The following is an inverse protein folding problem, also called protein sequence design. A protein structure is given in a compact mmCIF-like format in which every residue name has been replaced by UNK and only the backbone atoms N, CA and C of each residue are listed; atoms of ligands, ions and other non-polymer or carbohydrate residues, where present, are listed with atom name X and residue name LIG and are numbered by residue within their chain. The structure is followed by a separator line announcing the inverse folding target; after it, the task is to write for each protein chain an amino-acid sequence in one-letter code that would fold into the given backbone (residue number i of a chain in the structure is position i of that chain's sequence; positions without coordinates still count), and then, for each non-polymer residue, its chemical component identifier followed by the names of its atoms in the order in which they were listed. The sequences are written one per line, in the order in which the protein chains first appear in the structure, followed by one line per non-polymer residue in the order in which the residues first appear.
data_IF_124525460299
#
_entry.id   IF_124525460299
#
_cell.length_a   1.000
_cell.length_b   1.000
_cell.length_c   1.000
_cell.angle_alpha   90.00
_cell.angle_beta   90.00
_cell.angle_gamma   90.00
#
_symmetry.space_group_name_H-M   'P 1'
#
loop_
_entity.id
_entity.type
_entity.pdbx_description
1 polymer ?
#
# COMPACT_ATOMS: atom_id res chain seq x y z
N UNK A 1 -31.99 -14.46 -1.87
CA UNK A 1 -31.49 -13.67 -3.18
C UNK A 1 -30.69 -14.67 -4.18
N UNK A 2 -31.11 -14.97 -5.00
CA UNK A 2 -30.51 -15.40 -6.30
C UNK A 2 -29.15 -14.89 -6.64
N UNK A 3 -27.92 -15.86 -6.00
CA UNK A 3 -26.31 -14.82 -6.46
C UNK A 3 -26.32 -15.27 -7.80
N UNK A 4 -26.60 -14.26 -8.41
CA UNK A 4 -26.28 -13.95 -10.13
C UNK A 4 -24.81 -14.84 -10.08
N UNK A 5 -24.68 -15.70 -11.09
CA UNK A 5 -23.68 -16.03 -11.29
C UNK A 5 -22.86 -14.95 -11.94
N UNK A 6 -21.73 -14.46 -11.18
CA UNK A 6 -20.79 -13.37 -11.27
C UNK A 6 -19.86 -13.92 -12.35
N UNK A 7 -19.74 -12.92 -13.75
CA UNK A 7 -19.02 -13.10 -14.58
C UNK A 7 -17.85 -11.57 -14.99
N UNK A 8 -16.93 -12.35 -14.83
CA UNK A 8 -15.55 -10.84 -14.61
C UNK A 8 -14.92 -11.39 -15.95
N UNK A 9 -14.51 -9.96 -16.04
CA UNK A 9 -13.33 -10.16 -17.47
C UNK A 9 -12.33 -8.93 -16.58
N UNK A 10 -10.99 -9.54 -16.76
CA UNK A 10 -9.59 -8.38 -16.53
C UNK A 10 -8.65 -9.00 -17.81
N UNK A 11 -8.45 -7.81 -17.82
CA UNK A 11 -7.18 -7.91 -18.75
C UNK A 11 -5.97 -7.24 -18.80
N UNK A 12 -5.03 -7.17 -17.30
CA UNK A 12 -3.67 -6.53 -17.08
C UNK A 12 -2.86 -7.30 -16.94
N UNK A 13 -1.54 -6.55 -16.39
CA UNK A 13 -0.27 -7.41 -15.96
C UNK A 13 -0.39 -6.81 -14.29
N UNK A 14 -0.49 -8.54 -13.75
CA UNK A 14 -0.75 -8.61 -12.26
C UNK A 14 0.72 -8.37 -11.14
N UNK A 15 1.68 -8.23 -11.74
CA UNK A 15 2.66 -7.26 -11.19
C UNK A 15 2.30 -6.15 -10.73
N UNK A 16 1.72 -5.13 -11.53
CA UNK A 16 1.49 -3.62 -10.98
C UNK A 16 -0.28 -3.64 -10.87
N UNK A 17 -1.33 -4.34 -11.38
CA UNK A 17 -3.01 -4.60 -10.94
C UNK A 17 -3.10 -5.59 -9.51
N UNK A 18 -3.52 -5.30 -8.72
CA UNK A 18 -3.77 -5.76 -7.58
C UNK A 18 -5.42 -6.93 -7.79
N UNK A 19 -5.96 -6.15 -8.53
CA UNK A 19 -7.54 -6.70 -9.12
C UNK A 19 -7.07 -7.90 -9.99
N UNK A 20 -6.10 -8.06 -10.62
CA UNK A 20 -5.41 -9.23 -11.40
C UNK A 20 -4.84 -10.27 -10.41
N UNK A 21 -3.75 -9.81 -9.75
CA UNK A 21 -3.25 -10.81 -8.66
C UNK A 21 -3.96 -11.73 -7.76
N UNK A 22 -5.12 -10.76 -6.84
CA UNK A 22 -5.80 -11.14 -5.77
C UNK A 22 -6.32 -12.40 -6.43
N UNK A 23 -6.84 -12.75 -7.31
CA UNK A 23 -7.65 -13.89 -7.55
C UNK A 23 -6.91 -15.16 -8.31
N UNK A 24 -5.44 -14.56 -8.82
CA UNK A 24 -4.54 -15.26 -9.75
C UNK A 24 -3.56 -15.60 -8.68
N UNK A 25 -3.08 -15.24 -7.87
CA UNK A 25 -2.12 -15.42 -6.72
C UNK A 25 -0.77 -15.39 -7.64
N UNK A 26 -0.67 -14.97 -9.22
CA UNK A 26 0.21 -15.18 -10.01
C UNK A 26 1.00 -14.00 -10.59
N UNK A 27 2.01 -13.92 -10.76
CA UNK A 27 3.13 -12.35 -10.79
C UNK A 27 2.87 -12.49 -12.56
N UNK A 28 2.75 -11.73 -12.89
CA UNK A 28 3.38 -11.98 -14.89
C UNK A 28 3.89 -10.36 -15.11
N UNK A 29 4.54 -10.01 -16.43
CA UNK A 29 4.48 -8.24 -16.07
C UNK A 29 4.15 -7.88 -17.12
N UNK A 30 3.53 -9.09 -18.40
CA UNK A 30 2.81 -8.97 -19.22
C UNK A 30 1.41 -9.13 -18.68
N UNK A 31 0.50 -8.22 -19.89
CA UNK A 31 -0.74 -8.11 -19.48
C UNK A 31 -1.35 -9.53 -20.11
N UNK A 32 -2.52 -10.35 -19.13
CA UNK A 32 -3.27 -11.45 -19.91
C UNK A 32 -4.71 -11.40 -19.38
N UNK A 33 -5.18 -12.61 -19.86
CA UNK A 33 -6.46 -12.36 -19.56
C UNK A 33 -7.17 -13.27 -18.61
N UNK A 34 -7.81 -13.31 -17.81
CA UNK A 34 -8.40 -13.42 -16.73
C UNK A 34 -9.85 -13.52 -16.66
N UNK A 35 -10.77 -14.69 -16.54
CA UNK A 35 -12.08 -15.10 -17.12
C UNK A 35 -12.73 -15.24 -15.82
N UNK A 36 -13.63 -14.99 -14.83
CA UNK A 36 -14.24 -15.48 -13.84
C UNK A 36 -15.41 -15.99 -14.52
N UNK A 37 -16.25 -17.52 -14.36
CA UNK A 37 -17.89 -17.73 -14.56
C UNK A 37 -18.34 -18.54 -13.73
N UNK A 38 -18.91 -17.84 -12.47
CA UNK A 38 -19.61 -18.05 -11.19
C UNK A 38 -18.32 -18.74 -10.34
N UNK A 39 -17.97 -19.45 -10.06
CA UNK A 39 -16.67 -19.89 -9.61
C UNK A 39 -15.57 -20.67 -9.87
N UNK A 40 -15.83 -20.42 -11.12
CA UNK A 40 -14.67 -20.79 -12.18
C UNK A 40 -13.80 -20.09 -12.37
N UNK A 41 -12.67 -19.84 -12.59
CA UNK A 41 -11.14 -19.13 -12.89
C UNK A 41 -10.47 -19.45 -13.85
N UNK A 42 -10.35 -18.60 -14.84
CA UNK A 42 -9.98 -19.07 -16.06
C UNK A 42 -8.57 -18.04 -16.54
N UNK A 43 -7.43 -18.84 -16.71
CA UNK A 43 -6.64 -18.20 -17.45
C UNK A 43 -6.40 -18.08 -19.03
N UNK A 44 -5.86 -16.93 -19.58
CA UNK A 44 -5.86 -17.29 -20.98
C UNK A 44 -4.18 -16.64 -21.03
N UNK A 45 -2.85 -17.03 -21.58
CA UNK A 45 -1.79 -16.84 -20.92
C UNK A 45 -1.13 -17.15 -22.68
N UNK A 46 -0.01 -16.43 -22.74
CA UNK A 46 1.28 -16.67 -24.20
C UNK A 46 1.49 -18.07 -23.53
N UNK A 47 2.03 -18.54 -24.89
CA UNK A 47 2.98 -19.85 -24.33
C UNK A 47 4.06 -19.77 -23.41
N UNK A 48 4.82 -18.60 -23.91
CA UNK A 48 6.07 -18.24 -22.69
C UNK A 48 5.30 -18.17 -21.38
N UNK A 49 4.34 -18.26 -20.95
CA UNK A 49 4.10 -18.30 -19.21
C UNK A 49 2.86 -19.70 -18.84
N UNK A 50 2.27 -20.34 -20.18
CA UNK A 50 1.48 -21.35 -19.88
C UNK A 50 2.05 -22.24 -18.36
N UNK A 51 3.34 -22.97 -18.57
CA UNK A 51 3.66 -24.08 -17.55
C UNK A 51 4.09 -23.07 -16.00
N UNK A 52 4.56 -22.00 -15.86
CA UNK A 52 4.66 -21.31 -15.00
C UNK A 52 3.50 -21.07 -14.80
N UNK A 53 2.08 -20.12 -15.12
CA UNK A 53 0.70 -20.10 -14.68
C UNK A 53 -0.01 -21.61 -14.44
N UNK A 54 0.32 -22.94 -15.09
CA UNK A 54 -0.15 -23.87 -14.27
C UNK A 54 0.11 -24.75 -13.13
N UNK A 55 1.33 -23.69 -12.94
CA UNK A 55 2.15 -24.37 -11.70
C UNK A 55 1.79 -23.11 -10.31
N UNK A 56 1.51 -22.14 -10.40
CA UNK A 56 1.96 -21.36 -9.68
C UNK A 56 0.55 -20.72 -9.65
N UNK A 57 -0.25 -20.53 -10.28
CA UNK A 57 -2.08 -19.77 -10.49
C UNK A 57 -2.96 -20.79 -9.50
N UNK A 58 -3.61 -19.76 -8.91
CA UNK A 58 -4.75 -20.44 -8.02
C UNK A 58 -6.11 -20.60 -9.54
N UNK A 59 -6.06 -21.13 -10.31
CA UNK A 59 -7.03 -21.07 -11.20
C UNK A 59 -7.38 -22.52 -11.53
N UNK A 60 -8.70 -22.37 -12.01
CA UNK A 60 -8.88 -24.23 -12.34
C UNK A 60 -8.64 -24.14 -13.78
N UNK A 61 -8.64 -23.83 -15.17
CA UNK A 61 -7.99 -23.76 -15.75
C UNK A 61 -7.00 -22.72 -16.67
N UNK A 62 -6.21 -23.10 -17.06
CA UNK A 62 -5.05 -22.52 -18.23
C UNK A 62 -4.89 -22.41 -19.22
N UNK A 63 -5.70 -21.75 -20.37
CA UNK A 63 -5.75 -21.29 -21.89
C UNK A 63 -4.23 -21.16 -22.30
N UNK A 64 -4.23 -21.60 -23.58
CA UNK A 64 -3.19 -20.83 -24.68
C UNK A 64 -3.81 -19.62 -25.63
N UNK A 65 -3.36 -18.08 -25.62
CA UNK A 65 -3.34 -17.57 -25.90
C UNK A 65 -3.09 -17.45 -27.88
N UNK A 66 -1.92 -18.15 -27.87
CA UNK A 66 -1.58 -18.41 -29.07
C UNK A 66 -2.50 -19.61 -30.17
N UNK A 67 -3.37 -20.48 -29.26
CA UNK A 67 -4.09 -21.53 -29.90
C UNK A 67 -5.61 -20.87 -30.29
N UNK A 68 -6.43 -20.04 -29.21
CA UNK A 68 -7.20 -19.39 -29.49
C UNK A 68 -6.63 -18.62 -30.94
N UNK A 69 -5.67 -18.20 -30.88
CA UNK A 69 -5.06 -16.50 -32.24
C UNK A 69 -5.01 -17.71 -33.51
N UNK A 70 -4.50 -18.91 -33.19
CA UNK A 70 -4.04 -19.64 -34.83
C UNK A 70 -5.70 -19.99 -35.14
N UNK A 71 -6.65 -20.71 -34.12
CA UNK A 71 -8.08 -20.73 -34.48
C UNK A 71 -8.62 -19.36 -35.39
N UNK A 72 -8.66 -18.16 -35.31
CA UNK A 72 -9.23 -16.85 -35.93
C UNK A 72 -8.31 -17.23 -37.00
N UNK A 73 -7.24 -16.93 -36.43
CA UNK A 73 -6.21 -16.90 -38.07
C UNK A 73 -7.13 -17.75 -39.30
N UNK A 74 -6.79 -19.46 -38.83
CA UNK A 74 -7.56 -20.47 -39.82
C UNK A 74 -8.91 -19.91 -40.49
N UNK A 75 -9.65 -19.35 -39.36
CA UNK A 75 -11.17 -18.53 -40.53
C UNK A 75 -10.88 -17.70 -41.31
N UNK A 76 -10.14 -17.10 -41.98
CA UNK A 76 -9.29 -16.27 -42.53
C UNK A 76 -9.59 -14.73 -41.70
N UNK A 77 -9.59 -14.59 -40.77
CA UNK A 77 -9.85 -13.33 -39.49
C UNK A 77 -8.61 -13.15 -39.01
N UNK A 78 -8.49 -11.26 -38.60
CA UNK A 78 -7.00 -10.41 -37.82
C UNK A 78 -8.04 -10.95 -36.32
N UNK A 79 -6.89 -11.64 -36.07
CA UNK A 79 -6.94 -11.90 -34.61
C UNK A 79 -5.81 -11.20 -33.43
N UNK A 80 -7.19 -9.81 -33.44
CA UNK A 80 -6.51 -9.23 -32.36
C UNK A 80 -7.02 -9.63 -31.53
N UNK A 81 -6.29 -8.69 -29.92
CA UNK A 81 -6.83 -9.23 -28.37
C UNK A 81 -8.53 -8.71 -28.47
N UNK A 82 -9.06 -7.95 -28.73
CA UNK A 82 -10.23 -8.16 -28.69
C UNK A 82 -11.42 -9.37 -29.24
N UNK A 83 -10.84 -9.86 -30.57
CA UNK A 83 -10.93 -11.11 -31.20
C UNK A 83 -10.88 -11.82 -30.84
N UNK A 84 -9.54 -12.01 -30.07
CA UNK A 84 -9.30 -13.52 -29.12
C UNK A 84 -10.04 -13.45 -27.70
N UNK A 85 -10.17 -11.90 -26.74
CA UNK A 85 -11.12 -12.84 -25.83
C UNK A 85 -12.28 -12.54 -26.32
N UNK A 86 -12.90 -11.91 -27.55
CA UNK A 86 -14.66 -12.46 -27.90
C UNK A 86 -14.71 -13.73 -28.29
N UNK A 87 -13.76 -14.30 -28.72
CA UNK A 87 -13.87 -15.91 -29.27
C UNK A 87 -13.43 -16.57 -27.64
N UNK A 88 -12.69 -16.23 -26.67
CA UNK A 88 -12.70 -17.40 -25.58
C UNK A 88 -13.98 -17.20 -24.26
N UNK A 89 -14.32 -15.83 -24.53
CA UNK A 89 -15.74 -15.48 -23.75
C UNK A 89 -17.02 -16.40 -24.59
N UNK A 90 -17.28 -16.14 -26.05
CA UNK A 90 -18.29 -16.85 -26.62
C UNK A 90 -18.11 -18.07 -26.29
N UNK A 91 -17.18 -18.58 -26.33
CA UNK A 91 -16.44 -20.33 -26.06
C UNK A 91 -17.20 -20.71 -24.76
N UNK A 92 -17.11 -19.78 -23.56
CA UNK A 92 -17.81 -19.98 -22.27
C UNK A 92 -19.20 -19.53 -22.45
N UNK A 93 -20.18 -19.55 -23.33
CA UNK A 93 -21.08 -18.96 -23.31
C UNK A 93 -21.27 -17.63 -22.30
N UNK A 94 -20.45 -16.72 -22.84
CA UNK A 94 -20.26 -14.87 -21.95
C UNK A 94 -20.78 -14.28 -22.99
N UNK A 95 -21.43 -13.13 -23.00
CA UNK A 95 -21.95 -12.25 -23.67
C UNK A 95 -21.90 -10.82 -23.18
N UNK A 96 -21.82 -10.27 -21.44
CA UNK A 96 -22.17 -9.52 -20.72
C UNK A 96 -20.93 -10.25 -19.57
N UNK A 97 -19.95 -9.17 -19.10
CA UNK A 97 -19.07 -9.75 -18.17
C UNK A 97 -18.90 -8.04 -17.24
N UNK A 98 -18.71 -8.09 -15.99
CA UNK A 98 -18.48 -7.06 -15.22
C UNK A 98 -16.88 -6.83 -15.56
N UNK A 99 -15.77 -5.85 -15.54
CA UNK A 99 -14.64 -5.27 -15.70
C UNK A 99 -14.36 -4.24 -14.16
N UNK A 100 -12.97 -3.91 -14.18
CA UNK A 100 -12.81 -3.07 -13.20
C UNK A 100 -13.02 -1.46 -13.90
N UNK A 101 -13.06 -0.35 -13.24
CA UNK A 101 -12.59 1.13 -13.72
C UNK A 101 -11.63 1.15 -14.56
N UNK A 102 -10.47 0.37 -14.34
CA UNK A 102 -9.41 0.75 -15.13
C UNK A 102 -9.26 -0.15 -16.03
N UNK A 103 -10.12 -1.13 -16.87
CA UNK A 103 -10.21 -1.90 -17.60
C UNK A 103 -9.87 -0.59 -19.20
N UNK A 104 -9.26 -1.17 -20.07
CA UNK A 104 -9.21 -0.31 -21.14
C UNK A 104 -9.87 0.28 -22.11
N UNK A 105 -10.48 1.08 -22.07
CA UNK A 105 -11.30 1.77 -22.59
C UNK A 105 -11.68 1.39 -24.19
N UNK A 106 -10.25 1.53 -24.95
CA UNK A 106 -10.35 0.99 -26.56
C UNK A 106 -10.78 -0.35 -26.44
N UNK A 107 -10.00 -1.48 -25.58
CA UNK A 107 -10.87 -2.66 -25.59
C UNK A 107 -12.05 -3.14 -25.59
N UNK A 108 -12.47 -2.81 -24.14
CA UNK A 108 -13.86 -2.43 -24.11
C UNK A 108 -14.78 -1.63 -25.23
N UNK A 109 -14.26 -0.88 -26.17
CA UNK A 109 -15.11 -0.48 -27.34
C UNK A 109 -15.20 -1.28 -28.61
N UNK A 110 -13.65 -2.20 -28.87
CA UNK A 110 -13.40 -3.12 -29.92
C UNK A 110 -14.59 -4.42 -29.36
N UNK A 111 -14.39 -4.82 -28.08
CA UNK A 111 -15.74 -5.97 -27.70
C UNK A 111 -17.00 -5.39 -28.30
N UNK A 112 -17.49 -4.57 -28.18
CA UNK A 112 -18.69 -4.26 -28.65
C UNK A 112 -19.29 -4.54 -29.57
N UNK A 113 -18.62 -4.25 -30.70
CA UNK A 113 -19.02 -4.92 -32.01
C UNK A 113 -18.57 -6.34 -32.14
N UNK A 114 -18.52 -7.31 -31.40
CA UNK A 114 -18.04 -8.62 -31.32
C UNK A 114 -19.04 -8.91 -30.78
N UNK A 115 -20.01 -8.22 -29.92
CA UNK A 115 -21.31 -9.00 -29.37
C UNK A 115 -20.81 -9.47 -27.95
N UNK A 116 -20.09 -8.70 -27.09
CA UNK A 116 -19.59 -8.42 -26.03
C UNK A 116 -19.89 -7.52 -25.37
N UNK A 117 -19.98 -7.73 -24.04
CA UNK A 117 -21.20 -6.46 -23.43
C UNK A 117 -20.41 -5.96 -22.08
N UNK A 118 -19.63 -4.94 -21.57
CA UNK A 118 -18.30 -4.85 -20.82
C UNK A 118 -19.69 -4.29 -20.01
N UNK A 119 -19.81 -4.42 -18.49
CA UNK A 119 -20.28 -3.20 -17.66
C UNK A 119 -19.03 -2.89 -16.44
N UNK A 120 -18.73 -2.12 -15.92
CA UNK A 120 -18.01 -1.42 -14.96
C UNK A 120 -18.60 -1.83 -13.77
N UNK A 121 -18.01 -2.37 -12.88
CA UNK A 121 -18.16 -2.59 -11.58
C UNK A 121 -17.80 -1.94 -10.24
N UNK A 122 -18.22 -1.32 -9.36
CA UNK A 122 -17.97 0.00 -8.91
C UNK A 122 -16.57 -0.75 -7.81
N UNK A 123 -15.94 0.31 -7.49
CA UNK A 123 -14.72 0.29 -6.27
C UNK A 123 -15.28 -0.38 -4.99
N UNK A 124 -14.76 -1.30 -4.55
CA UNK A 124 -13.70 -2.10 -4.37
C UNK A 124 -14.36 -3.12 -5.47
N UNK A 125 -13.33 -3.40 -6.67
CA UNK A 125 -13.67 -4.70 -7.17
C UNK A 125 -14.08 -5.69 -6.96
N UNK A 126 -12.97 -6.12 -5.73
CA UNK A 126 -13.13 -7.25 -4.86
C UNK A 126 -13.61 -7.04 -3.79
N UNK A 127 -14.59 -6.83 -3.29
CA UNK A 127 -14.99 -5.74 -2.03
C UNK A 127 -14.10 -7.31 -0.59
N UNK A 128 -13.84 -8.34 -1.04
CA UNK A 128 -13.24 -9.33 0.13
C UNK A 128 -12.13 -9.06 0.47
N UNK A 129 -11.15 -8.59 -0.64
CA UNK A 129 -9.92 -7.90 -0.63
C UNK A 129 -9.70 -7.15 0.93
N UNK A 130 -10.90 -6.66 1.40
CA UNK A 130 -10.99 -5.69 2.81
C UNK A 130 -10.87 -6.50 4.08
N UNK A 131 -11.35 -7.82 3.97
CA UNK A 131 -11.74 -8.61 4.74
C UNK A 131 -10.10 -9.55 4.93
N UNK A 132 -9.31 -9.38 5.68
CA UNK A 132 -8.00 -10.22 5.02
C UNK A 132 -7.96 -11.73 5.85
N UNK A 133 -8.04 -12.54 5.10
CA UNK A 133 -7.58 -13.95 5.34
C UNK A 133 -6.58 -14.21 6.24
N UNK A 134 -6.77 -15.26 6.95
CA UNK A 134 -5.34 -15.41 8.50
C UNK A 134 -3.71 -15.90 6.82
N UNK A 135 -4.04 -16.26 6.15
CA UNK A 135 -2.55 -16.49 5.48
C UNK A 135 -2.51 -14.66 4.81
N UNK A 136 -3.26 -14.10 4.32
CA UNK A 136 -2.91 -13.01 3.79
C UNK A 136 -2.57 -12.02 4.81
N UNK A 137 -2.85 -11.84 6.36
CA UNK A 137 -2.55 -11.66 7.72
C UNK A 137 -1.10 -11.61 7.51
N UNK A 138 -0.77 -13.26 7.13
CA UNK A 138 0.40 -13.54 7.86
C UNK A 138 1.25 -13.10 6.58
N UNK A 139 1.02 -12.79 5.44
CA UNK A 139 1.97 -12.15 4.20
C UNK A 139 2.07 -10.52 4.79
N UNK A 140 1.15 -9.82 5.25
CA UNK A 140 1.35 -8.23 5.46
C UNK A 140 2.44 -8.74 7.14
N UNK A 141 2.37 -9.24 7.75
CA UNK A 141 3.06 -9.54 8.49
C UNK A 141 4.41 -9.77 8.40
N UNK A 142 4.66 -10.56 7.32
CA UNK A 142 5.76 -10.51 6.94
C UNK A 142 7.03 -9.30 6.14
N UNK A 143 6.30 -8.52 5.16
CA UNK A 143 6.34 -7.47 4.54
C UNK A 143 6.77 -6.61 5.41
N UNK A 144 5.84 -6.53 6.75
CA UNK A 144 6.07 -5.58 7.84
C UNK A 144 7.51 -6.11 8.67
N UNK A 145 7.88 -7.38 9.06
CA UNK A 145 8.87 -7.35 9.65
C UNK A 145 10.21 -6.89 8.72
N UNK A 146 9.93 -6.96 7.30
CA UNK A 146 10.83 -6.27 6.33
C UNK A 146 10.93 -4.56 6.67
N UNK A 147 10.13 -4.10 6.57
CA UNK A 147 9.89 -2.80 6.91
C UNK A 147 10.40 -2.54 8.72
N UNK A 148 10.45 -3.24 9.25
CA UNK A 148 11.02 -3.28 10.69
C UNK A 148 12.66 -3.35 10.59
N UNK A 149 12.64 -4.41 9.81
CA UNK A 149 14.08 -4.49 9.78
C UNK A 149 15.01 -3.62 9.06
N UNK A 150 14.36 -3.16 7.82
CA UNK A 150 14.59 -1.82 7.14
C UNK A 150 14.77 -0.39 8.19
N UNK A 151 13.96 -0.12 8.59
CA UNK A 151 14.24 0.86 9.86
C UNK A 151 15.08 0.46 10.72
N UNK A 152 15.46 -0.62 11.51
CA UNK A 152 16.94 -0.75 12.56
C UNK A 152 18.03 -0.40 11.43
N UNK A 153 18.07 -1.01 10.61
CA UNK A 153 19.32 -1.24 9.85
C UNK A 153 19.56 0.79 9.57
N UNK A 154 18.36 1.48 9.33
CA UNK A 154 18.82 2.51 9.42
C UNK A 154 18.73 3.50 10.50
N UNK A 155 18.56 2.88 11.51
CA UNK A 155 18.43 3.35 13.08
C UNK A 155 19.56 3.10 13.55
N UNK A 156 20.53 2.18 13.25
CA UNK A 156 22.18 1.33 13.42
C UNK A 156 22.59 2.45 12.35
N UNK A 157 22.82 3.01 11.14
CA UNK A 157 23.45 3.39 10.57
C UNK A 157 23.52 5.44 11.19
N UNK A 158 22.68 5.46 11.78
CA UNK A 158 22.35 6.51 12.59
C UNK A 158 23.18 6.95 13.62
N UNK A 159 22.53 5.66 14.79
CA UNK A 159 24.01 5.74 15.72
C UNK A 159 25.42 5.53 15.54
N UNK A 160 25.53 4.90 14.61
CA UNK A 160 26.64 5.02 14.02
C UNK A 160 27.63 6.38 13.21
N UNK A 161 26.68 7.58 13.28
CA UNK A 161 26.84 8.91 12.85
C UNK A 161 27.67 9.40 13.95
N UNK A 162 28.95 9.70 14.12
CA UNK A 162 29.53 11.19 14.53
C UNK A 162 28.85 12.32 14.62
N UNK A 163 28.55 13.21 15.44
CA UNK A 163 28.25 14.54 14.97
C UNK A 163 29.01 15.36 14.80
N UNK A 164 29.38 15.95 13.67
CA UNK A 164 30.58 17.27 13.31
C UNK A 164 30.53 18.37 14.35
N UNK A 165 31.37 19.17 14.30
CA UNK A 165 31.37 20.93 15.06
C UNK A 165 30.57 21.68 14.64
N UNK A 166 30.13 21.42 12.94
CA UNK A 166 29.10 21.88 12.08
C UNK A 166 27.92 21.55 11.92
N UNK A 167 27.25 20.25 13.34
CA UNK A 167 26.37 19.83 13.39
C UNK A 167 25.83 18.94 12.45
N UNK A 168 26.67 18.71 11.34
CA UNK A 168 26.65 17.48 10.22
C UNK A 168 26.75 16.23 11.03
N UNK A 169 25.61 15.00 10.46
CA UNK A 169 26.14 13.91 10.69
C UNK A 169 27.21 13.21 9.69
N UNK A 170 28.01 12.62 10.42
CA UNK A 170 29.43 11.47 9.62
C UNK A 170 29.23 10.41 9.94
N UNK A 171 29.27 9.58 8.55
CA UNK A 171 29.96 8.57 9.04
C UNK A 171 31.35 8.02 7.91
N UNK A 172 32.36 7.10 8.34
CA UNK A 172 33.13 6.75 7.36
C UNK A 172 33.96 7.70 6.85
N UNK A 173 34.25 9.12 7.83
CA UNK A 173 35.17 10.33 7.36
C UNK A 173 34.57 11.56 6.72
N UNK A 174 32.88 11.19 5.93
CA UNK A 174 31.98 12.08 5.19
C UNK A 174 30.75 12.19 5.98
N UNK A 175 30.03 13.45 5.32
CA UNK A 175 29.22 13.69 5.76
C UNK A 175 27.88 13.07 5.01
N UNK A 176 27.16 12.45 6.06
CA UNK A 176 26.12 11.26 5.88
C UNK A 176 24.74 11.62 5.42
N UNK A 177 23.75 11.77 4.12
CA UNK A 177 23.15 12.45 3.65
C UNK A 177 21.75 11.32 3.76
N UNK A 178 20.35 11.60 3.16
CA UNK A 178 19.02 11.19 3.29
C UNK A 178 19.08 9.96 2.71
N UNK A 179 20.13 10.29 1.02
CA UNK A 179 20.25 9.10 -0.06
C UNK A 179 20.82 8.14 0.74
N UNK A 180 22.30 8.03 1.33
CA UNK A 180 22.76 7.44 2.44
C UNK A 180 22.14 6.47 3.38
N UNK A 181 21.28 7.16 4.36
CA UNK A 181 20.82 6.18 5.01
C UNK A 181 19.25 5.91 4.52
N UNK A 182 18.84 6.08 2.95
CA UNK A 182 17.75 5.19 2.29
C UNK A 182 18.51 4.73 1.96
N UNK A 183 19.50 4.52 1.19
CA UNK A 183 20.70 3.72 0.97
C UNK A 183 20.53 2.31 1.70
N UNK A 184 21.04 2.58 2.69
CA UNK A 184 20.91 1.77 3.89
C UNK A 184 19.71 0.62 4.28
N UNK A 185 18.60 1.36 4.52
CA UNK A 185 17.00 0.97 4.51
C UNK A 185 17.03 0.16 3.52
N UNK A 186 17.09 0.65 2.24
CA UNK A 186 16.67 -0.38 0.87
C UNK A 186 17.53 -1.38 0.80
N UNK A 187 18.52 -1.44 0.88
CA UNK A 187 19.46 -2.43 0.71
C UNK A 187 19.35 -3.89 1.42
N UNK A 188 18.77 -3.53 2.55
CA UNK A 188 18.31 -4.52 3.77
C UNK A 188 16.71 -5.07 3.39
N UNK A 189 15.68 -4.19 2.25
CA UNK A 189 14.73 -4.20 2.27
C UNK A 189 14.34 -5.24 1.42
N UNK A 190 15.83 -5.20 0.30
CA UNK A 190 16.06 -6.14 -0.60
C UNK A 190 16.60 -7.13 -0.35
N UNK A 191 17.42 -7.50 0.50
CA UNK A 191 17.93 -8.89 0.89
C UNK A 191 16.90 -9.28 1.58
N UNK A 192 16.15 -8.76 2.02
CA UNK A 192 14.67 -9.90 2.37
C UNK A 192 13.70 -10.16 1.23
N UNK A 193 13.79 -9.72 0.00
CA UNK A 193 13.00 -10.39 -0.95
C UNK A 193 11.44 -9.42 -0.90
N UNK A 194 11.77 -8.04 -0.68
CA UNK A 194 10.87 -7.20 -0.94
C UNK A 194 11.34 -6.09 -1.81
N UNK A 195 10.57 -5.17 -2.56
CA UNK A 195 10.71 -3.67 -3.38
C UNK A 195 10.63 -2.90 -2.24
N UNK A 196 11.71 -2.03 -2.09
CA UNK A 196 11.48 -0.82 -1.41
C UNK A 196 10.86 0.11 -2.30
N UNK A 197 9.62 0.82 -2.28
CA UNK A 197 8.89 1.76 -3.01
C UNK A 197 8.92 2.79 -2.19
N UNK A 198 9.42 4.12 -2.92
CA UNK A 198 9.04 5.62 -2.15
C UNK A 198 9.92 5.63 -0.90
N UNK A 199 10.61 4.90 -0.46
CA UNK A 199 11.33 5.02 1.48
C UNK A 199 11.42 6.54 1.66
N UNK A 200 10.61 6.59 2.52
CA UNK A 200 10.68 8.79 2.92
C UNK A 200 11.80 8.25 4.18
N UNK A 201 12.88 9.69 3.83
CA UNK A 201 13.75 9.66 4.98
C UNK A 201 14.09 11.20 5.14
N UNK A 202 12.82 11.97 5.48
CA UNK A 202 12.57 13.39 5.29
C UNK A 202 13.43 14.13 6.79
N UNK A 203 14.23 14.78 6.88
CA UNK A 203 14.52 15.62 7.67
C UNK A 203 14.13 17.10 7.99
N UNK A 204 13.56 17.35 8.95
CA UNK A 204 13.00 18.62 9.23
C UNK A 204 11.82 19.26 8.39
N UNK A 205 12.35 20.50 8.00
CA UNK A 205 11.25 21.22 6.97
C UNK A 205 10.82 20.37 5.84
N UNK A 206 11.38 19.43 5.37
CA UNK A 206 11.10 18.80 4.29
C UNK A 206 10.42 17.82 4.68
N UNK A 207 10.44 17.06 5.73
CA UNK A 207 8.76 16.51 6.39
C UNK A 207 7.46 17.03 6.50
N UNK A 208 7.73 18.29 6.55
CA UNK A 208 6.32 18.68 6.97
C UNK A 208 5.22 18.91 5.40
N UNK A 209 5.96 18.51 4.10
CA UNK A 209 5.46 17.67 3.12
C UNK A 209 5.37 16.21 3.23
N UNK A 210 4.40 15.43 3.70
CA UNK A 210 4.48 13.39 4.08
C UNK A 210 4.86 13.01 3.44
N UNK A 211 4.72 13.28 2.15
CA UNK A 211 5.04 12.23 0.81
C UNK A 211 6.54 12.91 0.64
N UNK A 212 7.16 14.06 1.12
CA UNK A 212 8.68 13.91 0.32
C UNK A 212 9.86 13.11 0.99
N UNK A 213 10.23 12.76 0.05
CA UNK A 213 11.29 11.36 0.26
C UNK A 213 12.71 11.71 1.22
N UNK A 214 12.38 13.16 1.14
CA UNK A 214 14.08 13.83 1.37
C UNK A 214 15.11 13.94 0.80
N UNK A 215 16.37 14.60 0.93
CA UNK A 215 17.35 14.91 0.22
C UNK A 215 18.51 15.65 0.53
N UNK A 216 19.69 15.28 0.71
CA UNK A 216 20.38 16.19 1.46
C UNK A 216 21.51 15.55 2.70
N UNK A 217 21.82 16.68 3.25
CA UNK A 217 22.63 15.93 4.54
C UNK A 217 21.91 16.35 6.10
N UNK A 218 22.42 15.31 6.57
CA UNK A 218 21.60 15.03 7.67
C UNK A 218 22.23 15.84 9.08
N UNK A 219 21.19 16.40 9.57
CA UNK A 219 22.02 17.44 11.18
C UNK A 219 21.68 16.44 12.48
N UNK A 220 22.47 16.94 13.27
CA UNK A 220 22.25 16.26 14.75
C UNK A 220 20.77 17.33 15.08
N UNK A 221 19.83 16.66 16.03
CA UNK A 221 19.19 17.86 16.51
C UNK A 221 17.84 17.95 15.89
N UNK A 222 18.03 16.99 14.96
CA UNK A 222 16.98 17.60 13.82
C UNK A 222 16.04 16.39 13.68
N UNK A 223 14.37 16.19 13.72
CA UNK A 223 13.75 15.11 13.29
C UNK A 223 14.12 14.99 11.98
N UNK A 224 13.98 13.46 11.73
CA UNK A 224 13.69 12.53 10.52
C UNK A 224 12.55 11.90 10.58
N UNK A 225 11.76 11.67 9.50
CA UNK A 225 10.60 11.21 9.57
C UNK A 225 11.07 9.82 8.64
N UNK A 226 11.05 8.81 9.11
CA UNK A 226 10.94 7.45 8.25
C UNK A 226 10.13 6.87 7.65
N UNK A 227 9.48 6.72 6.75
CA UNK A 227 8.64 5.86 5.99
C UNK A 227 8.71 4.63 5.03
N UNK A 228 8.83 3.29 5.44
CA UNK A 228 8.75 2.37 5.09
C UNK A 228 8.07 1.30 4.73
N UNK A 229 7.22 1.19 3.82
CA UNK A 229 7.04 0.56 3.16
C UNK A 229 6.91 -0.56 1.25
N UNK A 230 7.70 -1.61 2.43
CA UNK A 230 7.80 -2.78 1.07
C UNK A 230 6.92 -3.43 0.71
N UNK A 231 6.81 -4.16 -0.83
CA UNK A 231 6.59 -4.81 -0.87
C UNK A 231 7.04 -6.45 -1.32
N UNK A 232 6.65 -7.05 -1.40
CA UNK A 232 6.46 -8.56 -1.02
C UNK A 232 6.83 -8.86 -2.48
N UNK A 233 8.18 -9.10 -2.72
CA UNK A 233 8.03 -9.92 -4.28
C UNK A 233 7.34 -11.31 -4.47
N UNK A 234 7.16 -12.04 -3.53
CA UNK A 234 6.83 -13.25 -3.69
C UNK A 234 5.30 -13.36 -3.44
N UNK A 235 4.42 -12.45 -3.08
CA UNK A 235 2.84 -12.72 -2.16
C UNK A 235 2.57 -11.08 -3.14
N UNK A 236 3.54 -9.73 -2.96
CA UNK A 236 3.04 -8.56 -3.72
C UNK A 236 2.34 -7.83 -2.30
N UNK A 237 2.13 -8.38 -1.00
CA UNK A 237 1.42 -7.84 -0.04
C UNK A 237 2.73 -6.60 0.43
N UNK A 238 1.94 -5.73 1.04
CA UNK A 238 2.66 -4.55 1.53
C UNK A 238 3.07 -4.51 3.03
N UNK A 239 3.96 -4.29 3.26
CA UNK A 239 4.23 -3.51 4.97
C UNK A 239 4.46 -2.46 5.35
N UNK A 240 4.24 -1.60 6.27
CA UNK A 240 3.71 -0.10 6.30
C UNK A 240 4.23 0.08 7.80
N UNK A 241 5.30 0.93 7.78
CA UNK A 241 5.37 1.82 8.82
C UNK A 241 6.03 2.81 8.95
N UNK A 242 5.90 4.45 10.09
CA UNK A 242 7.01 5.18 10.05
C UNK A 242 7.33 5.12 11.48
N UNK A 243 8.27 6.13 11.57
CA UNK A 243 8.97 6.36 12.68
C UNK A 243 9.54 8.11 13.04
N UNK A 244 8.98 8.82 13.72
CA UNK A 244 10.22 9.85 13.67
C UNK A 244 11.17 9.88 14.87
N UNK A 245 12.52 9.70 14.23
CA UNK A 245 14.07 9.51 15.01
C UNK A 245 14.81 11.65 14.94
N UNK A 246 15.41 11.69 15.85
CA UNK A 246 16.48 12.17 15.95
C UNK A 246 17.85 11.70 16.85
N UNK A 247 18.78 12.37 15.46
CA UNK A 247 20.64 11.68 16.13
C UNK A 247 20.75 12.93 16.83
N UNK A 248 21.23 12.43 18.40
CA UNK A 248 21.24 13.18 19.62
C UNK A 248 20.17 14.06 20.20
N UNK A 249 20.32 15.12 20.49
CA UNK A 249 19.17 15.49 21.35
C UNK A 249 17.73 16.03 21.07
N UNK A 250 16.84 15.80 20.84
CA UNK A 250 14.98 16.60 20.74
C UNK A 250 15.35 18.44 21.22
N UNK A 251 14.74 19.13 20.79
CA UNK A 251 14.14 20.55 21.35
C UNK A 251 12.77 19.82 22.65
N UNK A 252 13.19 20.25 23.21
CA UNK A 252 11.69 20.49 24.53
C UNK A 252 10.33 20.05 23.58
N UNK A 253 10.42 20.89 22.65
CA UNK A 253 8.89 21.41 21.69
C UNK A 253 8.57 19.88 21.20
N UNK A 254 10.21 19.65 20.43
CA UNK A 254 10.02 18.18 19.47
C UNK A 254 9.18 17.06 20.56
N UNK A 255 9.90 16.81 21.46
CA UNK A 255 9.49 15.93 22.69
C UNK A 255 7.90 15.87 23.08
N UNK A 256 7.10 17.21 23.35
CA UNK A 256 5.98 17.69 23.40
C UNK A 256 5.00 17.27 22.23
N UNK A 257 5.23 17.28 21.03
CA UNK A 257 4.79 17.03 20.04
C UNK A 257 4.82 15.65 19.64
N UNK A 258 6.22 14.59 19.67
CA UNK A 258 6.36 13.21 19.47
C UNK A 258 5.55 12.86 20.56
N UNK A 259 5.36 13.36 21.63
CA UNK A 259 4.51 12.20 22.88
C UNK A 259 3.10 12.92 22.72
N UNK A 260 2.73 13.99 22.13
CA UNK A 260 1.06 14.08 21.71
C UNK A 260 1.00 13.00 20.13
N UNK A 261 1.39 13.07 19.54
CA UNK A 261 1.72 12.35 18.45
C UNK A 261 1.20 10.85 18.95
N UNK A 262 2.10 10.31 19.49
CA UNK A 262 2.28 8.98 20.13
C UNK A 262 0.97 8.69 21.21
N UNK A 263 0.35 9.40 21.81
CA UNK A 263 -0.64 9.78 22.57
C UNK A 263 -2.03 9.41 21.14
N UNK A 264 -1.99 10.22 20.71
CA UNK A 264 -2.80 10.10 19.28
C UNK A 264 -2.83 8.56 18.23
N UNK A 265 -1.90 8.13 18.30
CA UNK A 265 -1.73 6.35 18.00
C UNK A 265 -2.16 5.97 18.98
N UNK A 266 -2.10 5.72 20.48
CA UNK A 266 -2.71 5.30 21.14
C UNK A 266 -4.32 4.92 21.23
N UNK A 267 -4.52 6.44 21.11
CA UNK A 267 -6.02 6.91 21.04
C UNK A 267 -6.82 6.12 19.63
N UNK A 268 -5.76 5.90 18.35
CA UNK A 268 -6.99 5.11 17.49
C UNK A 268 -6.72 3.85 17.68
N UNK A 269 -5.45 2.94 18.01
CA UNK A 269 -5.42 2.00 18.77
C UNK A 269 -6.62 1.49 19.69
N UNK A 270 -7.23 2.22 20.83
CA UNK A 270 -8.18 2.16 21.52
C UNK A 270 -9.69 2.23 20.83
N UNK A 271 -9.18 2.82 19.69
CA UNK A 271 -11.18 2.73 19.59
C UNK A 271 -11.39 2.10 17.96
N UNK A 272 -9.78 1.51 17.77
CA UNK A 272 -10.29 0.45 16.73
C UNK A 272 -11.11 -0.65 17.26
N UNK A 273 -12.30 -1.37 16.01
CA UNK A 273 -13.25 -2.58 16.60
C UNK A 273 -13.95 -2.91 15.60
N UNK A 274 -15.03 -3.38 15.63
CA UNK A 274 -15.44 -4.02 14.55
C UNK A 274 -17.12 -2.98 14.64
N UNK A 275 -17.15 -2.55 13.80
CA UNK A 275 -18.35 -1.66 13.96
C UNK A 275 -17.96 -0.36 14.18
N UNK A 276 -16.47 0.36 14.61
CA UNK A 276 -16.34 1.29 14.72
C UNK A 276 -16.32 2.63 13.29
N UNK A 277 -17.01 3.75 13.27
CA UNK A 277 -17.11 4.53 12.46
C UNK A 277 -15.09 5.83 12.31
N UNK A 278 -14.75 4.95 11.30
CA UNK A 278 -13.51 6.25 10.63
C UNK A 278 -13.50 7.47 10.90
N UNK A 279 -14.31 8.09 10.50
CA UNK A 279 -14.38 9.37 10.42
C UNK A 279 -14.23 9.89 12.34
N UNK A 280 -14.93 9.14 13.11
CA UNK A 280 -15.33 9.57 14.20
C UNK A 280 -13.87 9.14 15.10
N UNK A 281 -13.09 8.04 14.47
CA UNK A 281 -11.60 8.37 15.19
C UNK A 281 -10.58 8.83 14.73
N UNK A 282 -10.67 9.58 13.48
CA UNK A 282 -10.02 10.95 12.86
C UNK A 282 -10.49 11.77 14.08
N UNK A 283 -11.93 12.52 14.16
CA UNK A 283 -11.95 13.69 14.46
C UNK A 283 -11.69 13.36 15.81
N UNK A 284 -11.63 12.13 16.77
CA UNK A 284 -11.07 12.43 18.23
C UNK A 284 -9.89 12.96 18.42
N UNK A 285 -8.76 12.33 17.50
CA UNK A 285 -7.54 12.58 17.58
C UNK A 285 -7.40 14.22 16.92
N UNK A 286 -7.86 14.49 15.95
CA UNK A 286 -8.35 15.68 15.73
C UNK A 286 -7.89 16.70 16.84
N UNK A 287 -9.06 16.29 17.65
CA UNK A 287 -9.54 17.36 18.41
C UNK A 287 -8.57 16.92 19.58
N UNK A 288 -7.82 15.88 19.91
CA UNK A 288 -6.57 15.87 21.44
C UNK A 288 -5.98 17.44 20.56
N UNK A 289 -5.06 17.10 19.38
CA UNK A 289 -4.48 17.80 18.70
C UNK A 289 -5.07 19.36 18.93
N UNK A 290 -6.00 19.44 18.71
CA UNK A 290 -6.60 21.05 18.46
C UNK A 290 -6.68 21.32 20.17
N UNK A 291 -7.25 20.82 21.23
CA UNK A 291 -6.76 21.01 22.88
C UNK A 291 -5.49 21.06 23.37
N UNK A 292 -4.69 20.47 22.73
CA UNK A 292 -3.28 21.15 22.67
C UNK A 292 -2.82 22.57 22.20
N UNK A 293 -3.20 22.55 21.69
CA UNK A 293 -3.11 24.32 20.63
C UNK A 293 -2.19 23.76 19.07
N UNK A 294 -2.37 22.58 18.85
CA UNK A 294 -1.55 21.99 17.61
C UNK A 294 -2.82 21.99 16.51
N UNK A 295 -3.28 23.30 16.26
CA UNK A 295 -4.45 23.47 14.89
C UNK A 295 -3.82 22.95 13.90
N UNK A 296 -4.70 22.59 12.98
CA UNK A 296 -4.95 22.31 11.49
C UNK A 296 -5.32 23.55 10.36
N UNK A 297 -4.26 23.97 9.55
CA UNK A 297 -4.50 25.04 8.51
C UNK A 297 -3.82 25.42 8.08
N UNK A 298 -3.94 26.46 7.03
CA UNK A 298 -2.91 26.95 6.26
C UNK A 298 -2.07 28.40 6.93
N UNK A 299 -0.76 28.18 7.40
CA UNK A 299 -0.03 28.70 8.11
C UNK A 299 1.37 29.29 6.99
N UNK A 300 1.99 31.02 6.70
CA UNK A 300 2.39 30.70 5.65
C UNK A 300 2.79 30.43 4.28
N UNK A 301 1.60 30.08 4.10
CA UNK A 301 1.27 29.73 2.73
C UNK A 301 1.34 28.11 2.50
N UNK A 302 1.60 27.10 3.77
CA UNK A 302 1.93 25.45 3.06
C UNK A 302 0.60 25.21 4.23
N UNK A 303 -0.17 24.29 4.10
CA UNK A 303 -0.62 23.24 5.03
C UNK A 303 0.22 22.82 6.20
N UNK A 304 -0.23 23.16 7.43
CA UNK A 304 0.14 22.87 9.02
C UNK A 304 -0.58 22.13 9.73
N UNK A 305 -0.35 21.40 10.48
CA UNK A 305 -0.87 20.76 11.08
C UNK A 305 -1.40 18.73 11.48
N UNK A 306 -2.40 18.73 11.47
CA UNK A 306 -2.62 17.17 11.00
C UNK A 306 -3.82 17.17 10.06
N UNK A 307 -3.11 17.26 8.64
CA UNK A 307 -3.99 17.69 7.28
C UNK A 307 -4.56 16.27 6.52
N UNK A 308 -3.44 15.24 6.72
CA UNK A 308 -4.00 13.97 6.37
C UNK A 308 -4.83 13.07 6.99
N UNK A 309 -5.50 11.98 6.67
CA UNK A 309 -5.90 10.82 7.00
C UNK A 309 -5.00 9.73 8.89
N UNK A 310 -6.09 9.24 9.28
CA UNK A 310 -5.24 8.80 10.82
C UNK A 310 -4.91 7.33 10.17
N UNK A 311 -5.66 6.71 9.03
CA UNK A 311 -4.98 5.71 8.15
C UNK A 311 -5.82 5.36 7.27
N UNK A 312 -5.67 4.22 6.91
CA UNK A 312 -5.97 3.45 5.54
C UNK A 312 -5.43 2.28 5.94
N UNK A 313 -6.41 1.11 4.59
CA UNK A 313 -6.42 -0.20 4.30
C UNK A 313 -5.33 -0.61 4.08
N UNK A 314 -4.63 -1.59 4.16
CA UNK A 314 -3.14 -2.38 3.72
C UNK A 314 -3.77 -3.28 3.09
N UNK A 315 -2.78 -3.75 1.94
CA UNK A 315 -3.34 -5.17 1.06
C UNK A 315 -2.14 -5.33 0.16
N UNK A 316 -2.39 -5.91 -0.96
CA UNK A 316 -2.07 -5.82 -2.24
C UNK A 316 -1.47 -4.20 -2.82
N UNK A 317 -2.56 -3.50 -2.68
CA UNK A 317 -2.08 -2.13 -2.49
C UNK A 317 -1.88 -1.22 -1.32
N UNK A 318 -0.83 -0.57 -1.23
CA UNK A 318 -0.31 0.26 -0.20
C UNK A 318 -1.21 0.93 0.43
N UNK A 319 -2.31 1.94 -0.30
CA UNK A 319 -3.98 2.65 0.22
C UNK A 319 -5.02 1.78 -0.34
N UNK A 320 -5.80 0.91 0.28
CA UNK A 320 -6.72 0.44 -0.15
C UNK A 320 -7.16 0.23 0.95
N UNK A 321 -9.19 -0.10 0.76
CA UNK A 321 -10.04 0.06 1.58
C UNK A 321 -9.87 -0.92 2.96
N UNK A 322 -10.26 -0.55 4.18
CA UNK A 322 -10.71 0.56 4.54
C UNK A 322 -10.34 1.88 4.77
N UNK A 323 -10.76 3.15 4.97
CA UNK A 323 -10.09 4.62 5.58
C UNK A 323 -10.28 4.59 6.96
N UNK A 324 -9.28 5.85 7.70
CA UNK A 324 -9.60 6.33 8.95
C UNK A 324 -9.68 7.56 8.68
N UNK A 325 -10.39 8.18 7.90
CA UNK A 325 -10.57 9.70 6.84
C UNK A 325 -12.07 10.00 7.27
N UNK A 326 -11.78 11.70 7.21
CA UNK A 326 -13.59 11.83 6.83
C UNK A 326 -13.64 12.13 5.84
N UNK A 327 -12.37 12.52 4.73
CA UNK A 327 -13.00 12.62 3.31
C UNK A 327 -13.39 11.14 2.55
N UNK A 328 -13.18 10.01 3.26
CA UNK A 328 -13.34 8.73 2.59
C UNK A 328 -13.86 7.88 3.64
N UNK A 329 -14.77 8.09 4.10
CA UNK A 329 -16.04 7.32 5.53
C UNK A 329 -16.27 6.31 5.03
N UNK A 330 -15.98 5.40 6.22
CA UNK A 330 -15.54 4.13 6.48
C UNK A 330 -16.05 3.20 7.61
N UNK A 331 -16.78 2.52 7.75
CA UNK A 331 -16.89 1.49 8.82
C UNK A 331 -16.00 0.20 9.12
N UNK A 332 -15.39 -0.08 10.08
CA UNK A 332 -14.23 -0.50 10.34
C UNK A 332 -14.83 -2.06 10.51
N UNK A 333 -14.38 -2.92 10.57
CA UNK A 333 -15.14 -4.60 10.38
C UNK A 333 -13.54 -5.40 10.96
N UNK A 334 -13.92 -6.09 11.83
CA UNK A 334 -13.23 -7.81 12.10
C UNK A 334 -12.85 -8.05 10.87
N UNK A 335 -11.22 -8.44 10.79
CA UNK A 335 -10.45 -8.45 9.83
C UNK A 335 -10.14 -7.65 8.56
N UNK A 336 -10.27 -6.25 8.88
CA UNK A 336 -10.09 -5.20 8.34
C UNK A 336 -8.23 -5.47 8.65
N UNK A 337 -7.37 -4.99 8.12
CA UNK A 337 -5.82 -4.48 8.29
C UNK A 337 -5.65 -3.24 8.09
N UNK A 338 -5.32 -2.28 8.92
CA UNK A 338 -5.12 -0.61 8.65
C UNK A 338 -4.01 -0.22 9.18
N UNK A 339 -3.39 1.13 8.51
CA UNK A 339 -2.57 1.62 9.68
C UNK A 339 -3.06 2.86 11.00
N UNK A 340 -2.17 3.03 11.66
CA UNK A 340 -2.74 4.16 12.62
C UNK A 340 -1.68 4.89 12.31
N UNK A 341 -1.45 6.02 12.35
CA UNK A 341 -0.84 7.15 11.64
C UNK A 341 -0.88 8.40 11.46
N UNK A 342 -0.72 8.95 12.81
CA UNK A 342 -1.53 10.65 13.09
C UNK A 342 -0.04 11.18 12.90
N UNK A 343 0.27 12.12 12.43
CA UNK A 343 1.15 13.18 12.28
C UNK A 343 1.05 15.20 12.49
N UNK A 344 1.72 15.65 13.24
CA UNK A 344 1.72 16.65 12.79
C UNK A 344 2.67 17.27 12.34
N UNK A 345 2.72 18.77 11.78
CA UNK A 345 3.68 18.55 10.68
C UNK A 345 3.97 20.97 11.25
N UNK A 346 5.53 21.23 11.27
CA UNK A 346 5.06 22.42 11.60
C UNK A 346 6.30 23.04 10.57
N UNK A 347 6.46 23.91 9.89
CA UNK A 347 7.49 24.50 9.60
C UNK A 347 8.38 25.30 10.81
N UNK A 348 9.55 25.13 10.57
CA UNK A 348 10.60 25.12 11.51
C UNK A 348 10.86 24.20 13.09
N UNK A 349 9.77 23.67 13.31
CA UNK A 349 9.64 22.19 13.94
C UNK A 349 10.06 20.87 13.13
N UNK A 350 9.27 20.95 11.81
CA UNK A 350 9.63 19.44 10.58
C UNK A 350 8.50 18.41 11.27
N UNK A 351 8.44 17.55 10.96
CA UNK A 351 7.41 16.44 10.38
C UNK A 351 7.38 15.43 11.64
N UNK A 352 6.33 15.24 12.48
CA UNK A 352 5.80 14.43 13.74
C UNK A 352 4.99 13.20 13.15
N UNK A 353 5.63 11.82 12.69
CA UNK A 353 4.62 10.79 12.27
C UNK A 353 5.05 9.46 12.95
N UNK A 354 3.87 9.27 13.63
CA UNK A 354 4.30 7.63 14.10
C UNK A 354 3.01 6.62 13.26
N UNK A 355 3.61 6.02 12.83
CA UNK A 355 2.53 4.30 12.39
C UNK A 355 2.70 3.06 12.73
N UNK A 356 1.71 2.65 13.06
CA UNK A 356 1.78 1.44 13.79
C UNK A 356 0.52 0.66 11.92
N UNK A 357 0.63 -0.28 11.83
CA UNK A 357 -0.24 -1.27 11.44
C UNK A 357 -1.25 -2.43 12.58
N UNK A 358 -2.31 -2.60 12.21
CA UNK A 358 -3.18 -3.27 13.12
C UNK A 358 -4.00 -3.90 12.62
N UNK A 359 -4.42 -4.80 13.29
CA UNK A 359 -5.86 -6.13 12.51
C UNK A 359 -7.44 -5.61 13.65
N UNK A 360 -7.77 -5.77 12.98
CA UNK A 360 -9.15 -5.33 13.28
C UNK A 360 -10.13 -6.47 13.76
N UNK A 361 -10.13 -6.55 15.47
CA UNK A 361 -10.76 -7.95 15.80
C UNK A 361 -11.91 -7.16 16.55
N UNK A 362 -12.88 -8.61 16.81
CA UNK A 362 -14.74 -8.28 17.30
C UNK A 362 -14.68 -7.20 18.23
N UNK A 363 -13.81 -7.10 18.80
CA UNK A 363 -13.23 -6.52 20.64
C UNK A 363 -12.80 -5.43 20.56
N UNK A 364 -11.69 -4.91 19.95
CA UNK A 364 -10.40 -3.98 19.83
C UNK A 364 -9.94 -4.21 18.25
N UNK A 365 -8.87 -4.46 18.56
CA UNK A 365 -7.55 -4.40 17.65
C UNK A 365 -6.47 -5.04 18.18
N UNK A 366 -5.24 -5.34 17.48
CA UNK A 366 -4.28 -6.25 17.63
C UNK A 366 -3.25 -5.43 16.72
N UNK A 367 -2.37 -5.03 17.32
CA UNK A 367 -0.94 -4.00 16.88
C UNK A 367 0.00 -4.91 16.45
N UNK A 368 0.28 -5.11 15.05
CA UNK A 368 1.02 -5.88 14.27
C UNK A 368 2.52 -5.57 14.43
N UNK A 369 2.76 -3.98 14.15
CA UNK A 369 4.00 -3.59 14.88
C UNK A 369 4.83 -3.52 15.52
N UNK A 370 6.19 -4.38 16.14
CA UNK A 370 6.84 -4.69 16.91
C UNK A 370 7.94 -3.38 17.26
N UNK A 371 8.10 -2.79 16.25
CA UNK A 371 9.45 -1.64 16.83
C UNK A 371 9.00 -0.50 17.94
N UNK A 372 10.00 -0.04 18.82
CA UNK A 372 9.49 0.45 19.91
C UNK A 372 9.35 1.94 19.17
N UNK A 373 8.59 2.95 20.15
CA UNK A 373 8.64 3.94 19.99
C UNK A 373 9.84 5.06 20.76
N UNK A 374 10.76 4.96 19.96
CA UNK A 374 12.45 5.94 20.75
C UNK A 374 12.42 6.92 19.47
N UNK A 375 11.93 8.53 20.03
CA UNK A 375 12.61 9.72 19.45
C UNK A 375 14.21 10.04 19.35
N UNK A 376 14.88 9.60 20.22
CA UNK A 376 16.41 10.16 19.93
C UNK A 376 17.27 8.46 20.33
N UNK A 377 18.46 8.49 18.88
CA UNK A 377 18.83 7.49 18.72
C UNK A 377 20.41 8.03 19.10
#
# INVERSE_FOLDING_TARGET
MKTMKRSVLLYSASETDADVLYPTGFFAPDPFLFVQKGRRRILVMSDLEMDRARRQATVDRVLSWSRVQKRIEAQGRQATAAAIIAAVLKDLGLRRVEVPRSFPLGLAQDLGPLGIRCRVRPDPFWPEREHKRPDEVRALTRSLRVAEAGLEAGLAALRSCRIGRDGFLRRDGRVFRVEDLRGVVNQRIMAEGCVPTHTICAPGDQAVDPHEEGHGPLRAHTPIVMDIFPRSEKTGYFGDLTRTVVRGRASERLREVYALVHEGVRLGHRRLRDGADGPSIHRAIQALFDARGYRTGRQDGRMQGFFHGTGHGVGLQIHEAPSISVTRPSTLRAGHVVTVEPGLYYLGLGGVRIEDMALVTPTGSRNLTRVPKVLEV
#
